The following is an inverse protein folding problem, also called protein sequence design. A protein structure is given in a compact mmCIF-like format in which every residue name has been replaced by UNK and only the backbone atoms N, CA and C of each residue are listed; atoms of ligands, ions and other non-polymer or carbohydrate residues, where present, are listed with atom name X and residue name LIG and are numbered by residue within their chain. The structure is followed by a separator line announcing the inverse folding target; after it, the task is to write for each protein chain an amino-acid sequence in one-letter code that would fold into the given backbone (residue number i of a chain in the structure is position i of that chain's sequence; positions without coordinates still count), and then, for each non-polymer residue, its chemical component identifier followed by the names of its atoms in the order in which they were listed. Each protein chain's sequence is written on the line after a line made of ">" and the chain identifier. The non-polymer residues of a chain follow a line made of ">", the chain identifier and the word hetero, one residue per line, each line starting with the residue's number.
data_IF_541354419611
#
_entry.id   IF_541354419611
#
_cell.length_a   1.000
_cell.length_b   1.000
_cell.length_c   1.000
_cell.angle_alpha   90.00
_cell.angle_beta   90.00
_cell.angle_gamma   90.00
#
_symmetry.space_group_name_H-M   'P 1'
#
loop_
_entity.id
_entity.type
_entity.pdbx_description
1 polymer ?
#
# COMPACT_ATOMS: atom_id res chain seq x y z
N UNK A 1 8.88 -11.17 4.15
CA UNK A 1 9.77 -10.92 3.82
C UNK A 1 9.71 -9.33 3.91
N UNK A 2 10.70 -8.18 4.50
CA UNK A 2 10.57 -6.94 4.18
C UNK A 2 12.04 -6.22 3.31
N UNK A 3 11.06 -5.25 2.70
CA UNK A 3 12.26 -4.22 1.62
C UNK A 3 12.07 -2.79 2.46
N UNK A 4 13.29 -2.14 2.26
CA UNK A 4 13.24 -0.52 2.74
C UNK A 4 13.52 -0.16 1.43
N UNK A 5 12.69 1.17 0.96
CA UNK A 5 13.12 2.06 -0.37
C UNK A 5 12.89 3.35 0.54
N UNK A 6 13.30 4.48 -0.54
CA UNK A 6 13.28 5.90 -0.14
C UNK A 6 11.50 6.20 -0.49
N UNK A 7 11.51 7.28 -0.12
CA UNK A 7 10.04 7.35 -0.19
C UNK A 7 9.54 8.34 -1.36
N UNK A 8 10.25 8.71 -2.26
CA UNK A 8 10.36 9.37 -3.37
C UNK A 8 10.42 8.02 -4.43
N UNK A 9 10.73 6.86 -4.22
CA UNK A 9 10.65 5.84 -5.36
C UNK A 9 9.16 5.84 -6.03
N UNK A 10 8.92 5.70 -7.39
CA UNK A 10 8.36 5.48 -7.67
C UNK A 10 7.32 3.28 -7.73
N UNK A 11 6.09 3.31 -7.63
CA UNK A 11 5.62 1.99 -7.48
C UNK A 11 5.52 0.97 -8.22
N UNK A 12 6.07 2.11 -9.78
CA UNK A 12 6.31 1.25 -11.10
C UNK A 12 7.68 0.86 -10.51
N UNK A 13 8.84 1.27 -10.47
CA UNK A 13 9.78 1.04 -10.00
C UNK A 13 10.30 -0.01 -8.72
N UNK A 14 9.78 0.28 -8.13
CA UNK A 14 9.89 -0.73 -6.68
C UNK A 14 9.16 -1.96 -7.19
N UNK A 15 8.07 -2.09 -8.08
CA UNK A 15 7.27 -3.61 -8.61
C UNK A 15 8.30 -4.22 -9.20
N UNK A 16 9.26 -3.68 -10.02
CA UNK A 16 9.97 -4.43 -10.75
C UNK A 16 11.25 -4.56 -10.06
N UNK A 17 11.58 -4.26 -9.11
CA UNK A 17 12.99 -4.42 -8.55
C UNK A 17 12.25 -5.78 -7.49
N UNK A 18 10.61 -5.64 -6.91
CA UNK A 18 9.91 -6.82 -6.06
C UNK A 18 10.24 -8.07 -6.67
N UNK A 19 9.38 -7.44 -8.31
CA UNK A 19 9.52 -8.97 -9.55
C UNK A 19 10.58 -9.78 -9.52
N UNK A 20 12.09 -8.36 -9.33
CA UNK A 20 13.62 -9.34 -9.27
C UNK A 20 13.79 -10.27 -8.40
N UNK A 21 13.35 -9.93 -7.26
CA UNK A 21 13.30 -11.09 -6.12
C UNK A 21 12.71 -11.46 -5.42
N UNK A 22 11.50 -12.12 -6.47
CA UNK A 22 10.63 -13.06 -6.30
C UNK A 22 9.42 -12.78 -5.47
N UNK A 23 9.19 -11.10 -4.98
CA UNK A 23 8.23 -10.81 -4.10
C UNK A 23 7.22 -9.88 -4.73
N UNK A 24 6.05 -9.66 -4.19
CA UNK A 24 4.86 -8.92 -4.54
C UNK A 24 4.62 -8.13 -3.26
N UNK A 25 4.05 -6.57 -3.84
CA UNK A 25 3.08 -6.11 -2.77
C UNK A 25 1.92 -6.52 -2.47
N UNK A 26 0.91 -6.76 -1.10
CA UNK A 26 0.12 -7.83 -1.49
C UNK A 26 -1.30 -7.03 -1.65
N UNK A 27 -1.14 -6.06 -1.94
CA UNK A 27 -2.26 -4.80 -2.41
C UNK A 27 -1.36 -3.74 -3.05
N UNK A 28 -2.08 -3.45 -4.40
CA UNK A 28 -1.34 -2.26 -4.99
C UNK A 28 -2.82 -1.25 -5.79
N UNK A 29 -2.37 -0.01 -5.22
CA UNK A 29 -3.30 1.15 -5.93
C UNK A 29 -3.37 1.01 -7.56
N UNK A 30 -4.27 1.06 -8.00
CA UNK A 30 -4.72 1.55 -9.57
C UNK A 30 -3.68 2.37 -10.19
N UNK A 31 -2.80 3.20 -9.72
CA UNK A 31 -1.75 3.81 -10.34
C UNK A 31 -0.45 3.69 -10.07
N UNK A 32 0.63 3.33 -10.29
CA UNK A 32 1.76 3.25 -10.22
C UNK A 32 2.93 4.37 -10.35
N UNK A 33 2.74 5.31 -11.16
CA UNK A 33 3.35 6.82 -11.21
C UNK A 33 3.15 8.03 -9.67
N UNK A 34 2.99 7.11 -8.63
CA UNK A 34 3.26 7.48 -7.43
C UNK A 34 4.01 7.23 -6.53
N UNK A 35 4.58 8.01 -6.15
CA UNK A 35 5.55 7.21 -4.69
C UNK A 35 5.27 6.65 -3.54
N UNK A 36 6.36 6.30 -3.37
CA UNK A 36 6.08 5.04 -1.81
C UNK A 36 5.66 6.01 -0.59
N UNK A 37 6.33 7.52 -0.29
CA UNK A 37 5.91 8.28 0.37
C UNK A 37 4.40 8.65 0.25
N UNK A 38 4.11 9.06 -0.95
CA UNK A 38 2.92 9.67 -0.86
C UNK A 38 1.38 9.05 -1.28
N UNK A 39 1.78 7.70 -1.56
CA UNK A 39 0.98 6.33 -1.58
C UNK A 39 0.54 6.36 -0.47
N UNK A 40 1.22 6.44 0.85
CA UNK A 40 0.60 6.02 2.46
C UNK A 40 0.24 6.87 2.95
N UNK A 41 0.90 7.98 2.44
CA UNK A 41 0.46 9.64 2.88
C UNK A 41 -0.90 9.49 2.66
N UNK A 42 -1.56 9.27 1.53
CA UNK A 42 -2.87 9.30 1.48
C UNK A 42 -3.76 8.29 1.36
N UNK A 43 -3.56 7.56 2.49
CA UNK A 43 -3.91 6.65 3.03
C UNK A 43 -4.92 5.42 1.81
N UNK A 44 -4.06 5.38 0.46
CA UNK A 44 -4.28 4.81 -0.69
C UNK A 44 -4.26 3.42 -0.48
N UNK A 45 -5.22 3.08 -1.59
CA UNK A 45 -6.08 1.53 -1.71
C UNK A 45 -6.61 0.96 -2.61
N UNK A 46 -6.87 -0.50 -2.68
CA UNK A 46 -7.52 -0.87 -3.56
C UNK A 46 -8.02 -2.14 -3.39
N UNK A 47 -8.93 -2.97 -4.17
CA UNK A 47 -10.34 -3.79 -3.70
C UNK A 47 -9.98 -4.92 -3.26
N UNK A 48 -10.34 -5.65 -2.70
CA UNK A 48 -10.29 -6.95 -1.51
C UNK A 48 -10.39 -7.28 -0.28
N UNK A 49 -11.49 -7.46 0.14
CA UNK A 49 -12.19 -8.00 1.88
C UNK A 49 -11.48 -8.16 2.68
N UNK A 50 -10.13 -9.20 2.64
CA UNK A 50 -9.28 -9.09 3.42
C UNK A 50 -7.71 -8.21 3.50
N UNK A 51 -7.67 -7.11 2.62
CA UNK A 51 -6.93 -6.31 2.37
C UNK A 51 -6.98 -4.86 3.04
N UNK A 52 -6.49 -4.56 3.93
CA UNK A 52 -5.96 -3.48 4.29
C UNK A 52 -5.46 -2.80 3.01
N UNK A 53 -5.45 -0.86 3.72
CA UNK A 53 -5.05 0.18 2.77
C UNK A 53 -3.50 -0.28 2.33
N UNK A 54 -2.70 0.46 1.68
CA UNK A 54 -1.26 -0.06 1.40
C UNK A 54 -0.32 0.62 2.64
N UNK A 55 -0.63 1.65 3.37
CA UNK A 55 0.03 1.84 4.55
C UNK A 55 0.14 0.67 5.78
N UNK A 56 -1.36 -0.19 5.60
CA UNK A 56 -1.21 -1.19 6.34
C UNK A 56 0.05 -2.40 6.10
N UNK A 57 0.53 -2.20 5.33
CA UNK A 57 1.86 -3.20 4.46
C UNK A 57 3.07 -2.79 5.38
N UNK A 58 3.01 -0.61 5.38
CA UNK A 58 4.43 -0.48 6.33
C UNK A 58 4.31 -1.18 7.60
N UNK A 59 5.36 -1.23 7.44
CA UNK A 59 5.97 -1.84 9.02
C UNK A 59 7.42 -1.01 10.04
N UNK A 60 7.78 -0.10 9.20
CA UNK A 60 8.92 1.42 9.73
C UNK A 60 8.50 2.55 8.61
N UNK A 61 8.90 3.40 8.95
CA UNK A 61 9.16 4.39 8.64
C UNK A 61 10.58 5.34 8.97
N UNK A 62 10.68 6.11 8.25
CA UNK A 62 11.93 7.61 8.82
C UNK A 62 11.26 8.85 8.72
N UNK A 63 11.15 9.77 9.65
CA UNK A 63 10.22 10.56 9.47
C UNK A 63 11.17 12.24 9.79
N UNK A 64 11.38 13.51 8.47
CA UNK A 64 11.97 14.47 9.20
C UNK A 64 10.73 15.38 9.51
N UNK A 65 10.70 15.64 10.72
CA UNK A 65 9.91 16.36 11.91
C UNK A 65 10.25 18.20 11.03
N UNK A 66 9.51 19.54 11.21
CA UNK A 66 9.73 20.32 10.96
C UNK A 66 10.89 21.48 11.36
N UNK A 67 11.35 20.60 12.95
CA UNK A 67 12.47 21.09 13.87
C UNK A 67 13.74 20.57 12.81
N UNK A 68 13.90 19.34 11.73
CA UNK A 68 14.84 18.89 10.95
C UNK A 68 15.65 17.90 11.88
N UNK A 69 14.62 16.90 12.88
CA UNK A 69 14.69 16.21 13.61
C UNK A 69 14.73 15.12 12.91
N UNK A 70 15.14 13.57 12.36
CA UNK A 70 14.95 12.53 11.88
C UNK A 70 14.66 11.48 13.08
N UNK A 71 13.54 11.15 13.20
CA UNK A 71 12.65 9.92 13.91
C UNK A 71 12.80 8.41 13.28
N UNK A 72 12.85 7.60 13.68
CA UNK A 72 12.71 6.31 13.14
C UNK A 72 11.59 6.08 13.74
N UNK A 73 10.58 5.46 13.12
CA UNK A 73 9.09 4.80 13.35
C UNK A 73 8.86 3.61 13.31
N UNK A 74 8.28 3.04 14.13
CA UNK A 74 8.20 1.49 13.90
C UNK A 74 6.95 1.12 14.98
N UNK A 75 6.10 -0.06 15.04
CA UNK A 75 5.47 -0.54 16.11
C UNK A 75 5.98 -0.46 17.75
N UNK A 76 7.36 -0.07 17.34
CA UNK A 76 8.04 -0.52 19.05
C UNK A 76 9.00 0.52 19.18
N UNK A 77 9.41 1.91 18.27
CA UNK A 77 9.95 2.45 18.35
C UNK A 77 9.16 3.86 17.82
N UNK A 78 8.97 5.38 18.22
CA UNK A 78 8.33 5.92 18.34
C UNK A 78 6.53 5.70 18.23
N UNK A 79 6.31 4.64 18.42
CA UNK A 79 4.74 3.94 18.46
C UNK A 79 3.51 5.30 17.96
N UNK A 80 3.37 5.95 18.63
CA UNK A 80 2.51 6.75 18.37
C UNK A 80 2.35 7.73 16.93
N UNK A 81 3.84 8.37 16.69
CA UNK A 81 4.47 8.86 15.48
C UNK A 81 4.07 7.98 14.26
N UNK A 82 4.74 6.85 14.75
CA UNK A 82 4.52 5.81 13.44
C UNK A 82 3.17 5.56 13.41
N UNK A 83 1.95 5.61 13.83
CA UNK A 83 0.44 5.24 13.86
C UNK A 83 -0.12 6.46 12.92
N UNK A 84 0.29 7.57 13.40
CA UNK A 84 0.23 8.86 12.59
C UNK A 84 0.56 8.83 11.39
N UNK A 85 2.03 8.54 11.14
CA UNK A 85 2.88 8.70 9.79
C UNK A 85 2.42 7.70 8.93
N UNK A 86 1.81 6.92 9.45
CA UNK A 86 1.26 5.97 8.10
C UNK A 86 0.46 6.52 7.34
N UNK A 87 -0.40 7.40 7.47
CA UNK A 87 -1.56 8.08 6.88
C UNK A 87 -1.12 9.86 7.16
N UNK A 88 -0.30 10.52 6.56
CA UNK A 88 0.49 11.77 7.12
C UNK A 88 -0.09 12.86 6.44
N UNK A 89 -0.73 12.49 5.01
CA UNK A 89 -1.26 13.83 4.38
C UNK A 89 -0.31 15.11 3.75
N UNK A 90 1.17 15.04 4.35
CA UNK A 90 1.92 15.86 3.84
C UNK A 90 2.01 16.78 5.40
N UNK A 91 1.51 16.60 6.11
CA UNK A 91 1.66 17.38 7.45
C UNK A 91 2.22 16.97 8.29
N UNK A 92 2.72 16.34 8.94
CA UNK A 92 3.60 15.15 10.02
C UNK A 92 4.69 16.13 9.72
N UNK A 93 5.39 16.06 8.94
CA UNK A 93 7.07 16.06 8.16
C UNK A 93 6.46 15.27 6.87
N UNK A 94 8.36 15.30 6.43
CA UNK A 94 8.90 14.75 5.46
C UNK A 94 8.90 12.94 5.49
N UNK A 95 8.36 11.91 5.29
CA UNK A 95 9.15 10.52 4.82
C UNK A 95 9.95 10.83 4.31
N UNK A 96 10.85 10.06 4.41
CA UNK A 96 12.53 10.09 4.17
C UNK A 96 12.44 8.33 3.11
N UNK A 97 12.33 7.22 4.36
CA UNK A 97 12.33 6.30 3.45
C UNK A 97 11.19 5.15 4.47
N UNK A 98 10.61 4.24 4.23
CA UNK A 98 9.28 3.49 4.11
C UNK A 98 9.65 2.08 4.08
N UNK A 99 9.51 1.40 5.21
CA UNK A 99 9.64 -0.56 5.18
C UNK A 99 8.59 -0.99 4.96
N UNK A 100 8.42 -1.99 4.07
CA UNK A 100 7.05 -2.06 3.72
C UNK A 100 7.70 -4.03 3.94
N UNK A 101 6.51 -4.58 4.29
CA UNK A 101 5.97 -6.00 4.28
C UNK A 101 5.40 -6.46 3.08
N UNK A 102 6.51 -7.28 2.86
CA UNK A 102 6.52 -8.09 0.82
C UNK A 102 5.84 -9.67 1.17
N UNK A 103 5.03 -9.73 -0.17
CA UNK A 103 4.69 -12.16 0.00
C UNK A 103 5.42 -12.48 -0.94
N UNK A 104 5.31 -13.78 -1.34
CA UNK A 104 5.82 -14.43 -2.42
C UNK A 104 5.46 -13.66 -3.92
N UNK A 105 6.09 -13.58 -5.07
CA UNK A 105 5.36 -12.96 -6.28
C UNK A 105 4.55 -13.97 -6.05
N UNK A 106 3.23 -13.69 -6.67
CA UNK A 106 2.11 -14.51 -7.41
C UNK A 106 1.19 -13.68 -9.15
N UNK A 107 0.46 -14.29 -9.56
CA UNK A 107 0.04 -13.83 -10.87
C UNK A 107 -1.35 -13.78 -10.11
N UNK A 108 -2.17 -12.49 -10.89
CA UNK A 108 -3.55 -11.98 -11.06
C UNK A 108 -4.31 -12.45 -12.34
N UNK A 109 -5.19 -13.59 -12.49
CA UNK A 109 -5.92 -13.60 -13.48
C UNK A 109 -7.44 -12.44 -13.04
N UNK A 110 -7.10 -11.54 -14.53
CA UNK A 110 -7.99 -10.82 -14.33
C UNK A 110 -9.54 -11.14 -15.33
N UNK A 111 -10.86 -10.55 -14.95
CA UNK A 111 -11.67 -10.95 -15.64
C UNK A 111 -13.01 -9.50 -15.71
N UNK A 112 -13.09 -8.76 -16.76
CA UNK A 112 -13.77 -8.16 -17.21
C UNK A 112 -15.15 -8.04 -18.17
N UNK A 113 -16.00 -7.74 -17.60
CA UNK A 113 -17.31 -7.66 -18.76
C UNK A 113 -18.87 -6.58 -18.41
N UNK A 114 -19.32 -6.23 -18.77
CA UNK A 114 -20.21 -5.51 -18.07
C UNK A 114 -21.22 -6.07 -17.43
N UNK A 115 -21.81 -5.45 -16.58
CA UNK A 115 -23.33 -5.68 -15.81
C UNK A 115 -24.01 -4.57 -15.56
N UNK A 116 -25.52 -4.62 -15.54
CA UNK A 116 -25.68 -3.96 -14.51
C UNK A 116 -25.81 -3.54 -13.25
N UNK A 117 -25.88 -2.28 -12.91
CA UNK A 117 -25.89 -2.44 -11.25
C UNK A 117 -26.60 -3.17 -10.14
N UNK A 118 -27.63 -3.31 -10.66
CA UNK A 118 -28.81 -3.94 -10.15
C UNK A 118 -28.70 -5.81 -9.88
N UNK A 119 -27.61 -6.56 -11.25
CA UNK A 119 -27.23 -7.91 -11.29
C UNK A 119 -26.21 -7.54 -10.04
N UNK A 120 -24.84 -6.99 -10.17
CA UNK A 120 -24.27 -6.88 -9.36
C UNK A 120 -23.92 -6.66 -7.77
N UNK A 121 -25.29 -6.04 -7.56
CA UNK A 121 -25.61 -5.75 -6.05
C UNK A 121 -26.56 -7.13 -5.79
N UNK A 122 -27.66 -7.88 -6.48
CA UNK A 122 -27.78 -8.94 -5.94
C UNK A 122 -26.95 -10.51 -5.81
N UNK A 123 -25.70 -9.78 -6.53
CA UNK A 123 -24.80 -11.09 -6.39
C UNK A 123 -23.26 -11.16 -5.58
N UNK A 124 -23.47 -9.81 -4.82
CA UNK A 124 -21.88 -9.32 -4.53
C UNK A 124 -21.35 -9.99 -3.53
N UNK A 125 -22.37 -10.64 -2.67
CA UNK A 125 -21.25 -11.54 -1.87
C UNK A 125 -20.59 -12.99 -2.51
N UNK A 126 -21.43 -13.40 -3.72
CA UNK A 126 -20.40 -14.40 -4.46
C UNK A 126 -19.44 -13.70 -5.09
N UNK A 127 -19.46 -12.82 -5.56
CA UNK A 127 -18.66 -11.84 -6.23
C UNK A 127 -17.34 -11.52 -4.84
N UNK A 128 -17.72 -11.42 -3.89
CA UNK A 128 -16.54 -10.97 -3.05
C UNK A 128 -16.02 -12.35 -2.39
N UNK A 129 -16.56 -12.85 -2.27
CA UNK A 129 -15.75 -14.88 -1.82
C UNK A 129 -15.23 -15.69 -2.89
N UNK A 130 -15.83 -15.40 -3.98
CA UNK A 130 -14.81 -15.81 -4.86
C UNK A 130 -14.05 -15.04 -5.71
N UNK A 131 -13.32 -13.85 -5.51
CA UNK A 131 -12.54 -13.15 -6.25
C UNK A 131 -11.60 -12.07 -4.84
N UNK A 132 -10.42 -12.26 -4.96
CA UNK A 132 -9.81 -12.50 -4.19
C UNK A 132 -10.01 -10.32 -4.04
N UNK A 133 -9.89 -9.91 -5.36
CA UNK A 133 -9.98 -8.52 -5.24
C UNK A 133 -11.49 -8.53 -6.46
N UNK A 134 -12.38 -6.96 -6.11
CA UNK A 134 -13.91 -7.26 -6.61
C UNK A 134 -13.88 -5.84 -6.87
N UNK A 135 -13.98 -5.41 -7.61
CA UNK A 135 -14.49 -4.06 -8.48
C UNK A 135 -15.58 -4.18 -9.59
N UNK A 136 -16.42 -3.00 -9.18
CA UNK A 136 -17.58 -2.65 -10.36
C UNK A 136 -17.99 -1.08 -10.06
#
# INVERSE_FOLDING_TARGET
>A
QQVTVEAGMLLTDLNEELASLGLALSNIGAVSDVTAGGVIGTGTHNTGIQHGILATQVVALTLMTAAGEVLECSDTMNCEIFQAARVHLGCLGVVLNVTIQCVPAFNIHLQQFPQTLTEVLNDLDTHLKQSEYFRF
#
